data_IF_047926915287
#
_entry.id   IF_047926915287
#
_cell.length_a   1.000
_cell.length_b   1.000
_cell.length_c   1.000
_cell.angle_alpha   90.00
_cell.angle_beta   90.00
_cell.angle_gamma   90.00
#
_symmetry.space_group_name_H-M   'P 1'
#
loop_
_entity.id
_entity.type
_entity.pdbx_description
1 polymer ?
#
# COMPACT_ATOMS: atom_id res chain seq x y z
N UNK A 1 -23.35 13.83 1.50
CA UNK A 1 -22.62 13.35 1.62
C UNK A 1 -22.68 12.98 1.48
N UNK A 2 -21.81 12.71 1.71
CA UNK A 2 -21.60 12.06 1.83
C UNK A 2 -21.34 11.77 2.30
N UNK A 3 -21.42 11.72 2.52
CA UNK A 3 -21.61 11.26 3.10
C UNK A 3 -21.19 10.11 2.92
N UNK A 4 -20.78 10.25 3.18
CA UNK A 4 -20.40 9.27 3.07
C UNK A 4 -20.77 8.30 3.20
N UNK A 5 -21.25 8.48 2.72
CA UNK A 5 -21.51 7.46 2.99
C UNK A 5 -21.28 6.81 3.89
N UNK A 6 -21.59 7.22 2.87
CA UNK A 6 -21.86 7.09 4.57
C UNK A 6 -21.24 5.51 5.13
N UNK A 7 -20.39 6.23 5.75
CA UNK A 7 -19.57 4.88 5.75
C UNK A 7 -20.65 3.77 6.35
N UNK A 8 -20.52 2.27 5.66
CA UNK A 8 -20.69 1.49 6.00
C UNK A 8 -20.54 1.10 7.38
N UNK A 9 -21.56 0.88 8.14
CA UNK A 9 -21.30 -0.05 10.00
C UNK A 9 -20.31 -0.89 8.91
N UNK A 10 -19.94 -1.39 9.87
CA UNK A 10 -18.82 -2.75 9.88
C UNK A 10 -17.61 -3.01 9.01
N UNK A 11 -17.78 -1.91 8.33
CA UNK A 11 -16.62 -1.72 7.00
C UNK A 11 -15.22 -1.86 7.83
N UNK A 12 -14.54 -3.07 7.09
CA UNK A 12 -13.29 -3.58 8.07
C UNK A 12 -12.18 -2.60 8.24
N UNK A 13 -12.07 -1.72 7.39
CA UNK A 13 -11.35 -0.45 7.52
C UNK A 13 -11.65 1.06 7.46
N UNK A 14 -10.77 1.92 8.01
CA UNK A 14 -11.20 3.30 8.26
C UNK A 14 -11.36 3.68 6.92
N UNK A 15 -12.30 4.58 6.50
CA UNK A 15 -11.48 5.37 5.34
C UNK A 15 -10.62 6.15 6.12
N UNK A 16 -10.34 6.88 6.72
CA UNK A 16 -9.11 7.72 7.29
C UNK A 16 -8.41 6.93 8.04
N UNK A 17 -7.11 7.44 7.24
CA UNK A 17 -5.80 6.86 7.57
C UNK A 17 -4.80 7.62 8.96
N UNK A 18 -4.52 6.87 9.97
CA UNK A 18 -4.14 7.39 10.91
C UNK A 18 -3.23 7.76 10.94
N UNK A 19 -2.45 8.64 11.66
CA UNK A 19 -0.89 9.18 11.10
C UNK A 19 -0.07 7.96 11.37
N UNK A 20 0.38 7.24 12.25
CA UNK A 20 0.94 5.98 12.44
C UNK A 20 0.86 5.05 11.09
N UNK A 21 -0.46 4.78 10.62
CA UNK A 21 -0.68 3.84 9.43
C UNK A 21 -0.08 4.48 8.16
N UNK A 22 -0.31 6.02 8.21
CA UNK A 22 0.34 6.58 6.90
C UNK A 22 1.71 6.41 6.57
N UNK A 23 2.35 6.60 8.32
CA UNK A 23 3.61 6.44 8.02
C UNK A 23 4.42 5.24 7.61
N UNK A 24 3.54 4.22 8.00
CA UNK A 24 3.94 3.01 7.95
C UNK A 24 3.52 2.30 6.32
N UNK A 25 2.94 2.79 5.52
CA UNK A 25 2.71 2.71 4.29
C UNK A 25 3.64 3.51 3.67
N UNK A 26 4.01 4.52 4.26
CA UNK A 26 5.22 5.38 3.31
C UNK A 26 6.54 4.87 2.90
N UNK A 27 6.46 4.54 4.51
CA UNK A 27 7.97 4.05 4.89
C UNK A 27 7.75 2.99 4.29
N UNK A 28 7.17 1.40 3.86
CA UNK A 28 7.45 0.83 3.19
C UNK A 28 7.61 0.77 1.76
N UNK A 29 6.95 2.02 1.00
CA UNK A 29 6.88 2.63 0.14
C UNK A 29 8.43 3.24 -0.63
N UNK A 30 9.37 3.62 0.08
CA UNK A 30 9.92 4.35 0.50
C UNK A 30 11.15 3.74 0.07
N UNK A 31 11.35 2.71 -1.02
CA UNK A 31 12.48 1.78 -1.11
C UNK A 31 12.22 1.69 -2.55
N UNK A 32 13.59 2.01 -3.60
CA UNK A 32 13.63 1.58 -4.98
C UNK A 32 13.28 0.12 -5.56
N UNK A 33 14.02 -0.77 -4.59
CA UNK A 33 13.18 -2.19 -4.98
C UNK A 33 11.89 -2.65 -4.77
N UNK A 34 11.23 -1.58 -2.95
CA UNK A 34 9.99 -2.51 -2.96
C UNK A 34 8.49 -1.51 -4.03
N UNK A 35 9.33 -0.20 -4.57
CA UNK A 35 8.80 0.59 -5.94
C UNK A 35 8.49 -0.78 -6.35
N UNK A 36 9.74 -0.99 -7.02
CA UNK A 36 9.67 -1.95 -8.29
C UNK A 36 8.57 -3.22 -8.12
N UNK A 37 8.71 -3.64 -7.00
CA UNK A 37 8.04 -5.12 -6.45
C UNK A 37 6.78 -4.36 -6.68
N UNK A 38 5.99 -3.33 -5.78
CA UNK A 38 4.35 -2.90 -6.46
C UNK A 38 4.07 -2.50 -7.45
N UNK A 39 4.98 -1.80 -8.14
CA UNK A 39 4.44 -2.02 -9.85
C UNK A 39 4.56 -3.23 -10.68
N UNK A 40 5.46 -4.14 -10.64
CA UNK A 40 5.02 -5.41 -11.02
C UNK A 40 4.55 -5.94 -10.67
N UNK A 41 3.85 -6.01 -9.45
CA UNK A 41 1.97 -6.40 -8.84
C UNK A 41 0.99 -5.37 -9.57
N UNK A 42 0.73 -4.74 -10.15
CA UNK A 42 0.06 -3.67 -10.66
C UNK A 42 -1.07 -4.47 -12.01
N UNK A 43 -0.32 -5.68 -12.42
CA UNK A 43 -0.40 -6.20 -13.22
C UNK A 43 -1.61 -7.25 -12.91
N UNK A 44 -1.34 -7.57 -11.61
CA UNK A 44 -1.85 -9.17 -10.80
C UNK A 44 -1.36 -9.94 -10.35
N UNK A 45 -1.51 -10.75 -9.83
CA UNK A 45 -0.85 -11.53 -8.73
C UNK A 45 0.24 -12.06 -9.51
N UNK A 46 1.83 -12.60 -9.00
CA UNK A 46 2.66 -12.81 -9.23
C UNK A 46 2.87 -14.00 -8.75
N UNK A 47 4.19 -15.46 -9.15
CA UNK A 47 4.71 -15.95 -7.59
C UNK A 47 6.20 -15.23 -7.67
N UNK A 48 6.66 -15.82 -6.56
CA UNK A 48 7.99 -14.76 -6.48
C UNK A 48 8.68 -15.46 -7.26
N UNK A 49 8.72 -16.33 -7.52
CA UNK A 49 10.00 -16.89 -8.95
C UNK A 49 9.92 -15.79 -10.03
N UNK A 50 8.78 -15.66 -10.36
CA UNK A 50 8.61 -14.51 -11.32
C UNK A 50 8.88 -13.33 -11.21
N UNK A 51 8.91 -13.18 -9.87
CA UNK A 51 9.66 -11.79 -9.36
C UNK A 51 10.91 -11.82 -9.50
N UNK A 52 11.24 -12.76 -8.69
CA UNK A 52 12.72 -12.83 -8.73
C UNK A 52 13.50 -12.60 -10.62
N UNK A 53 13.21 -13.29 -11.46
CA UNK A 53 13.36 -13.24 -12.42
C UNK A 53 13.23 -11.99 -13.44
N UNK A 54 12.27 -11.49 -12.87
CA UNK A 54 11.66 -9.99 -13.61
C UNK A 54 12.99 -9.05 -12.83
N UNK A 55 12.43 -9.16 -11.85
CA UNK A 55 13.70 -7.49 -11.09
C UNK A 55 15.04 -8.15 -11.03
N UNK A 56 15.79 -9.52 -11.09
CA UNK A 56 17.10 -9.61 -11.73
C UNK A 56 17.73 -9.34 -10.05
N UNK A 57 16.72 -10.21 -9.36
CA UNK A 57 16.95 -10.29 -7.44
C UNK A 57 17.22 -11.39 -7.10
N UNK A 58 18.09 -11.87 -6.41
CA UNK A 58 18.10 -13.20 -5.45
C UNK A 58 17.04 -13.13 -4.44
N UNK A 59 16.46 -14.63 -4.61
CA UNK A 59 15.28 -14.44 -4.14
C UNK A 59 15.11 -14.17 -2.30
N UNK A 60 16.34 -13.93 -1.26
CA UNK A 60 16.50 -13.83 -0.34
C UNK A 60 16.26 -12.37 0.21
N UNK A 61 16.89 -11.68 -1.00
CA UNK A 61 16.66 -9.89 -0.83
C UNK A 61 15.64 -9.44 -1.30
N UNK A 62 14.82 -10.23 -2.39
CA UNK A 62 13.36 -10.40 -2.30
C UNK A 62 12.55 -10.30 -1.54
N UNK A 63 12.73 -12.11 -0.87
CA UNK A 63 11.51 -12.17 0.65
C UNK A 63 11.54 -10.97 1.27
N UNK A 64 12.84 -10.33 2.11
CA UNK A 64 13.19 -9.54 3.09
C UNK A 64 12.17 -8.34 2.67
N UNK A 65 12.25 -7.81 1.06
CA UNK A 65 11.55 -6.38 0.69
C UNK A 65 9.51 -6.78 0.75
N UNK A 66 9.52 -8.25 0.08
CA UNK A 66 8.23 -8.85 0.42
C UNK A 66 7.57 -9.08 1.77
N UNK A 67 8.49 -9.31 2.62
CA UNK A 67 7.65 -9.16 3.88
C UNK A 67 6.90 -7.82 4.56
N UNK A 68 8.12 -7.10 4.06
CA UNK A 68 8.00 -5.68 4.76
C UNK A 68 6.83 -5.14 3.91
N UNK A 69 6.70 -5.18 3.10
CA UNK A 69 5.37 -4.73 2.18
C UNK A 69 4.10 -5.54 3.10
N UNK A 70 4.17 -6.92 3.02
CA UNK A 70 3.28 -7.76 3.44
C UNK A 70 2.53 -7.13 5.10
N UNK A 71 3.84 -7.00 5.56
CA UNK A 71 3.76 -6.64 7.27
C UNK A 71 2.83 -5.24 6.94
N UNK A 72 3.26 -4.60 6.45
CA UNK A 72 2.91 -3.00 6.07
C UNK A 72 1.10 -3.14 5.75
N UNK A 73 0.85 -4.24 5.36
CA UNK A 73 -0.60 -4.29 4.63
C UNK A 73 -0.50 -4.13 2.95
N UNK A 74 -0.05 -3.73 2.35
CA UNK A 74 0.39 -3.48 1.36
C UNK A 74 0.18 -4.39 0.18
N UNK A 75 0.93 -6.03 0.57
CA UNK A 75 0.37 -6.96 -0.31
C UNK A 75 -0.39 -7.69 0.46
N UNK A 76 -0.92 -9.40 -0.22
CA UNK A 76 -1.82 -10.40 0.43
C UNK A 76 -0.57 -11.54 -0.34
N UNK A 77 -0.48 -12.84 0.23
CA UNK A 77 -0.24 -13.85 -0.49
C UNK A 77 -0.73 -14.84 0.00
N UNK A 78 -0.70 -16.37 -0.82
CA UNK A 78 -1.52 -17.58 -0.88
C UNK A 78 0.05 -18.19 -1.32
N UNK A 79 -0.14 -19.58 -0.51
CA UNK A 79 0.29 -20.57 -1.12
C UNK A 79 -0.50 -21.27 -1.85
N UNK A 80 0.13 -21.90 -3.13
CA UNK A 80 -0.43 -22.92 -3.88
C UNK A 80 0.42 -23.90 -4.09
N UNK A 81 0.41 -25.28 -3.58
CA UNK A 81 1.52 -26.19 -3.39
C UNK A 81 2.67 -25.42 -3.12
N UNK A 82 3.93 -25.88 -4.08
CA UNK A 82 5.04 -25.22 -3.62
C UNK A 82 5.39 -23.86 -3.94
N UNK A 83 4.18 -23.42 -4.69
CA UNK A 83 4.45 -21.95 -5.32
C UNK A 83 3.98 -20.75 -3.93
N UNK A 84 4.22 -19.52 -4.26
CA UNK A 84 3.69 -18.39 -3.04
C UNK A 84 3.55 -17.76 -4.11
N UNK A 85 2.49 -16.88 -4.40
CA UNK A 85 1.99 -15.89 -5.31
C UNK A 85 1.61 -14.51 -4.03
N UNK A 86 2.24 -13.54 -4.39
CA UNK A 86 2.30 -11.99 -3.69
C UNK A 86 1.06 -10.99 -4.92
N UNK A 87 0.07 -10.89 -4.20
CA UNK A 87 -1.10 -9.70 -4.62
C UNK A 87 -1.19 -8.43 -4.21
N UNK A 88 -1.36 -7.15 -4.89
CA UNK A 88 -1.01 -5.85 -3.88
C UNK A 88 -3.03 -6.24 -3.00
N UNK A 89 -2.95 -5.03 -2.35
CA UNK A 89 -4.01 -5.27 -1.10
C UNK A 89 -4.69 -3.40 -1.73
N UNK A 90 -5.81 -3.56 -2.91
CA UNK A 90 -6.20 -1.68 -3.25
C UNK A 90 -6.42 -1.57 -1.60
N UNK A 91 -6.68 -2.33 -1.38
CA UNK A 91 -7.20 -0.85 0.28
C UNK A 91 -6.34 -0.14 0.66
N UNK A 92 -5.32 -0.81 0.99
CA UNK A 92 -4.09 -0.27 0.95
C UNK A 92 -3.75 1.25 0.36
N UNK A 93 -3.88 0.70 -1.09
CA UNK A 93 -3.38 1.76 -2.02
C UNK A 93 -4.41 3.25 -1.70
N UNK A 94 -5.72 2.46 -1.48
CA UNK A 94 -6.92 3.45 -1.64
C UNK A 94 -7.03 4.37 -0.67
N UNK A 95 -6.63 3.97 0.88
CA UNK A 95 -6.51 4.51 2.14
C UNK A 95 -5.29 5.49 1.98
N UNK A 96 -4.03 5.15 1.51
CA UNK A 96 -3.04 6.39 1.02
C UNK A 96 -3.73 6.89 -0.02
N UNK A 97 -4.16 6.89 -1.32
CA UNK A 97 -4.80 7.56 -1.99
C UNK A 97 -5.84 8.77 -1.09
N UNK A 98 -6.53 8.18 -0.26
CA UNK A 98 -7.43 9.11 0.00
C UNK A 98 -7.07 10.29 1.48
N UNK A 99 -5.97 9.45 2.05
CA UNK A 99 -5.46 10.97 2.97
C UNK A 99 -4.41 11.49 1.96
N UNK A 100 -4.05 11.32 0.79
CA UNK A 100 -3.42 12.57 -0.18
C UNK A 100 -4.47 13.10 -0.65
N UNK A 101 -5.20 12.81 -0.86
CA UNK A 101 -6.45 13.41 -1.51
C UNK A 101 -7.18 14.69 -0.36
N UNK A 102 -7.36 14.39 1.08
CA UNK A 102 -7.54 14.75 1.39
C UNK A 102 -6.85 16.35 2.11
N UNK A 103 -4.95 15.93 2.21
CA UNK A 103 -4.17 17.20 2.20
C UNK A 103 -4.43 17.96 1.02
N UNK A 104 -4.40 17.20 -0.57
CA UNK A 104 -4.37 18.37 -1.44
C UNK A 104 -5.85 19.22 -1.60
N UNK A 105 -6.68 18.68 -0.88
CA UNK A 105 -8.35 19.50 -1.03
C UNK A 105 -7.98 20.19 0.28
N UNK A 106 -7.40 20.66 1.09
CA UNK A 106 -7.43 21.78 2.09
C UNK A 106 -6.04 22.43 2.06
N UNK A 107 -5.13 22.21 1.21
CA UNK A 107 -3.45 22.56 1.47
C UNK A 107 -3.90 24.10 0.39
N UNK A 108 -4.75 24.81 0.16
CA UNK A 108 -4.89 25.95 -0.86
C UNK A 108 -6.07 27.25 0.45
N UNK A 109 -6.11 26.41 1.63
CA UNK A 109 -6.66 27.36 2.40
C UNK A 109 -5.92 28.26 3.06
N UNK A 110 -5.99 29.24 3.01
CA UNK A 110 -5.55 30.72 3.36
C UNK A 110 -5.16 30.26 5.24
N UNK A 111 -3.87 31.62 5.34
CA UNK A 111 -3.43 31.18 6.74
C UNK A 111 -4.19 32.14 8.01
N UNK A 112 -4.98 32.00 8.69
CA UNK A 112 -5.76 32.53 9.55
C UNK A 112 -4.55 33.85 10.06
N UNK A 113 -4.66 35.24 10.47
CA UNK A 113 -3.98 36.20 10.68
C UNK A 113 -3.34 35.78 12.20
N UNK A 114 -2.66 36.20 12.62
CA UNK A 114 -1.79 35.91 13.95
C UNK A 114 -1.96 37.04 14.59
N UNK A 115 -2.68 37.11 15.95
CA UNK A 115 -2.71 38.03 16.18
C UNK A 115 -1.85 38.58 17.51
#
# INVERSE_FOLDING_TARGET
MPVRPAILPGTPFSRQLGPDQARTLLKALADPIRLQVIEALGGGERCVCELTEELGLAQSKLSFHLKVLREAGLLADRQSGRWIYYRLQPEALEQLRGWLAELAASCTAPATPCC
#
